data_IF_154990714190
#
_entry.id   IF_154990714190
#
_cell.length_a   1.000
_cell.length_b   1.000
_cell.length_c   1.000
_cell.angle_alpha   90.00
_cell.angle_beta   90.00
_cell.angle_gamma   90.00
#
_symmetry.space_group_name_H-M   'P 1'
#
loop_
_entity.id
_entity.type
_entity.pdbx_description
1 polymer ?
#
# COMPACT_ATOMS: atom_id res chain seq x y z
N UNK A 1 27.71 -1.32 1.77
CA UNK A 1 27.29 -2.44 1.83
C UNK A 1 25.87 -2.59 1.15
N UNK A 2 26.04 -3.61 0.24
CA UNK A 2 25.11 -3.88 -1.14
C UNK A 2 23.74 -4.83 -0.06
N UNK A 3 22.24 -4.55 -0.66
CA UNK A 3 21.62 -5.24 -0.18
C UNK A 3 20.66 -6.00 -1.01
N UNK A 4 20.55 -6.88 -1.55
CA UNK A 4 19.43 -7.51 -2.71
C UNK A 4 18.13 -7.82 -1.95
N UNK A 5 16.96 -6.87 -2.49
CA UNK A 5 15.94 -7.00 -1.73
C UNK A 5 14.93 -7.25 -2.64
N UNK A 6 13.78 -8.53 -2.18
CA UNK A 6 12.56 -8.43 -2.59
C UNK A 6 11.44 -8.33 -2.05
N UNK A 7 10.33 -8.07 -3.06
CA UNK A 7 9.28 -7.82 -2.42
C UNK A 7 8.02 -8.58 -3.06
N UNK A 8 7.23 -9.50 -2.84
CA UNK A 8 6.31 -10.06 -3.23
C UNK A 8 5.17 -10.17 -2.43
N UNK A 9 4.49 -9.23 -2.42
CA UNK A 9 3.42 -9.44 -0.94
C UNK A 9 2.10 -9.20 -1.31
N UNK A 10 1.79 -8.92 -2.63
CA UNK A 10 0.39 -8.53 -3.15
C UNK A 10 0.50 -8.86 -4.68
N UNK A 11 0.59 -8.00 -5.35
CA UNK A 11 0.53 -7.73 -7.44
C UNK A 11 1.50 -6.82 -7.68
N UNK A 12 2.44 -6.85 -7.31
CA UNK A 12 4.13 -6.02 -7.52
C UNK A 12 4.79 -7.35 -7.35
N UNK A 13 5.58 -7.62 -8.48
CA UNK A 13 7.14 -7.99 -8.37
C UNK A 13 7.94 -7.05 -8.18
N UNK A 14 8.68 -7.49 -7.05
CA UNK A 14 10.24 -6.01 -6.71
C UNK A 14 11.48 -6.52 -6.55
N UNK A 15 12.18 -6.02 -7.44
CA UNK A 15 13.31 -6.24 -6.39
C UNK A 15 14.34 -4.84 -6.48
N UNK A 16 15.01 -4.65 -5.79
CA UNK A 16 15.59 -3.49 -5.31
C UNK A 16 17.22 -3.89 -5.07
N UNK A 17 18.21 -2.72 -5.33
CA UNK A 17 19.59 -3.08 -4.96
C UNK A 17 19.79 -1.71 -4.22
N UNK A 18 20.19 -2.12 -2.82
CA UNK A 18 20.35 -0.66 -1.77
C UNK A 18 21.66 -0.82 -1.18
N UNK A 19 22.24 0.12 -1.41
CA UNK A 19 24.08 0.66 -0.79
C UNK A 19 23.61 1.58 0.50
N UNK A 20 23.99 0.59 1.36
CA UNK A 20 24.01 1.39 2.92
C UNK A 20 23.02 2.06 3.43
N UNK A 21 22.18 0.85 3.23
CA UNK A 21 21.22 1.18 3.67
C UNK A 21 19.89 2.45 3.22
N UNK A 22 20.37 3.10 2.34
CA UNK A 22 19.79 4.83 2.22
C UNK A 22 19.95 5.34 0.93
N UNK A 23 21.25 4.58 0.00
CA UNK A 23 21.18 4.52 -1.67
C UNK A 23 20.30 3.87 -2.36
N UNK A 24 19.35 3.90 -3.13
CA UNK A 24 18.86 3.16 -4.07
C UNK A 24 19.80 3.38 -5.50
N UNK A 25 20.47 1.76 -5.72
CA UNK A 25 20.89 1.41 -6.68
C UNK A 25 20.08 1.03 -8.08
N UNK A 26 19.40 0.60 -7.58
CA UNK A 26 17.90 0.22 -8.53
C UNK A 26 16.62 -0.07 -7.87
N UNK A 27 15.83 -0.30 -8.63
CA UNK A 27 14.41 -0.46 -8.48
C UNK A 27 13.87 -0.89 -9.76
N UNK A 28 13.40 -1.50 -9.45
CA UNK A 28 12.61 -2.61 -10.86
C UNK A 28 11.54 -3.14 -10.58
N UNK A 29 10.26 -3.17 -11.21
CA UNK A 29 9.15 -3.84 -10.67
C UNK A 29 8.42 -3.72 -11.54
N UNK A 30 7.84 -4.97 -11.58
CA UNK A 30 6.98 -5.95 -12.73
C UNK A 30 5.23 -5.55 -11.93
N UNK A 31 4.78 -4.94 -12.84
CA UNK A 31 3.35 -4.43 -12.13
C UNK A 31 1.94 -5.69 -12.54
N UNK A 32 0.90 -6.22 -11.98
CA UNK A 32 0.26 -7.06 -11.91
C UNK A 32 -1.26 -6.75 -11.92
N UNK A 33 -1.18 -4.91 -11.91
CA UNK A 33 -1.99 -4.64 -11.99
C UNK A 33 -3.11 -4.43 -13.47
N UNK A 34 -2.64 -4.64 -14.99
CA UNK A 34 -3.71 -4.84 -15.67
C UNK A 34 -4.46 -5.89 -15.82
N UNK A 35 -3.45 -7.22 -14.87
CA UNK A 35 -4.21 -8.34 -14.88
C UNK A 35 -5.10 -8.28 -14.21
N UNK A 36 -4.76 -8.06 -13.11
CA UNK A 36 -6.19 -8.17 -11.85
C UNK A 36 -7.24 -7.14 -12.31
N UNK A 37 -7.20 -6.16 -12.88
CA UNK A 37 -8.04 -4.89 -13.55
C UNK A 37 -9.17 -5.81 -14.66
N UNK A 38 -9.00 -6.76 -14.67
CA UNK A 38 -10.06 -8.02 -15.85
C UNK A 38 -10.99 -8.27 -14.51
N UNK A 39 -10.20 -8.63 -13.57
CA UNK A 39 -11.33 -9.28 -12.03
C UNK A 39 -11.80 -8.36 -11.16
N UNK A 40 -11.64 -6.89 -11.59
CA UNK A 40 -12.17 -5.79 -10.53
C UNK A 40 -11.10 -5.72 -9.39
N UNK A 41 -10.21 -6.50 -9.27
CA UNK A 41 -9.26 -6.64 -8.01
C UNK A 41 -8.35 -7.95 -7.92
N UNK A 42 -7.05 -7.80 -7.19
CA UNK A 42 -6.48 -8.78 -6.72
C UNK A 42 -6.79 -9.90 -6.69
N UNK A 43 -6.73 -11.43 -7.30
CA UNK A 43 -7.14 -12.42 -7.36
C UNK A 43 -5.76 -13.32 -6.70
N UNK A 44 -5.50 -13.96 -5.51
CA UNK A 44 -4.65 -13.97 -4.93
C UNK A 44 -3.90 -15.54 -5.71
N UNK A 45 -4.75 -16.07 -6.58
CA UNK A 45 -3.62 -17.57 -7.15
C UNK A 45 -3.29 -17.40 -8.09
N UNK A 46 -3.96 -15.94 -8.89
CA UNK A 46 -2.60 -15.27 -10.27
C UNK A 46 -2.14 -14.64 -10.07
N UNK A 47 -2.07 -13.70 -8.69
CA UNK A 47 -0.86 -13.32 -8.34
C UNK A 47 0.72 -14.19 -8.14
N UNK A 48 0.30 -14.65 -7.23
CA UNK A 48 0.93 -16.13 -6.89
C UNK A 48 1.97 -17.01 -8.02
N UNK A 49 1.02 -16.96 -8.93
CA UNK A 49 1.72 -17.44 -10.83
C UNK A 49 2.64 -16.75 -11.22
N UNK A 50 2.21 -15.15 -11.10
CA UNK A 50 2.87 -14.27 -11.97
C UNK A 50 4.10 -13.95 -11.09
N UNK A 51 4.39 -13.98 -9.69
CA UNK A 51 5.58 -14.05 -9.24
C UNK A 51 7.12 -14.93 -9.57
N UNK A 52 5.59 -16.34 -9.85
CA UNK A 52 6.99 -17.43 -10.09
C UNK A 52 7.29 -16.69 -11.57
N UNK A 53 6.96 -16.60 -12.46
CA UNK A 53 7.27 -16.04 -13.71
C UNK A 53 8.56 -14.94 -13.73
N UNK A 54 7.88 -13.91 -12.39
CA UNK A 54 8.92 -12.98 -12.68
C UNK A 54 9.88 -11.98 -11.97
N UNK A 55 10.36 -13.50 -10.69
CA UNK A 55 10.96 -12.96 -9.48
C UNK A 55 12.32 -12.62 -10.19
N UNK A 56 12.59 -14.04 -10.96
CA UNK A 56 13.97 -13.97 -11.42
C UNK A 56 14.43 -13.21 -12.44
N UNK A 57 13.48 -12.70 -13.34
CA UNK A 57 13.86 -11.96 -14.59
C UNK A 57 14.15 -10.20 -13.83
N UNK A 58 13.09 -10.05 -12.48
CA UNK A 58 13.05 -8.80 -12.00
C UNK A 58 14.29 -8.50 -11.00
N UNK A 59 14.51 -9.70 -10.63
CA UNK A 59 16.30 -9.91 -9.75
C UNK A 59 17.33 -8.98 -10.44
N UNK A 60 17.77 -9.84 -11.87
CA UNK A 60 18.26 -9.95 -12.52
C UNK A 60 18.46 -8.57 -13.63
N UNK A 61 17.11 -8.08 -13.63
CA UNK A 61 17.25 -6.83 -14.10
C UNK A 61 18.01 -5.59 -13.58
N UNK A 62 17.45 -5.96 -11.57
CA UNK A 62 17.46 -4.90 -10.76
C UNK A 62 19.49 -5.29 -10.68
N UNK A 63 19.78 -6.07 -10.48
CA UNK A 63 21.60 -6.28 -10.37
C UNK A 63 21.81 -5.44 -11.54
N UNK A 64 21.82 -5.84 -13.18
CA UNK A 64 21.93 -4.65 -14.19
C UNK A 64 22.25 -3.55 -14.06
N UNK A 65 20.48 -3.36 -13.49
CA UNK A 65 20.53 -1.33 -13.16
C UNK A 65 21.35 -1.36 -12.29
N UNK A 66 21.80 -1.57 -10.79
CA UNK A 66 22.55 -1.62 -9.95
C UNK A 66 24.36 -1.35 -10.64
N UNK A 67 24.41 -1.95 -11.86
CA UNK A 67 25.98 -2.55 -12.05
C UNK A 67 26.80 -3.11 -10.99
N UNK A 68 25.88 -4.42 -10.32
CA UNK A 68 26.30 -5.02 -9.75
C UNK A 68 26.04 -6.45 -9.66
N UNK A 69 27.12 -7.51 -9.68
CA UNK A 69 27.30 -8.95 -9.73
C UNK A 69 26.31 -9.43 -8.56
N UNK A 70 26.36 -10.77 -8.87
CA UNK A 70 25.46 -11.67 -7.32
C UNK A 70 26.59 -11.89 -6.59
N UNK A 71 27.57 -11.51 -6.74
CA UNK A 71 29.10 -11.62 -6.11
C UNK A 71 29.54 -10.25 -4.98
N UNK A 72 28.91 -9.50 -5.85
CA UNK A 72 28.71 -7.76 -4.89
C UNK A 72 28.16 -7.63 -3.69
N UNK A 73 26.85 -8.86 -3.50
CA UNK A 73 25.58 -8.54 -2.55
C UNK A 73 26.27 -8.90 -1.01
N UNK A 74 26.11 -8.18 -0.27
CA UNK A 74 26.74 -8.65 1.09
C UNK A 74 25.62 -8.86 1.82
N UNK A 75 24.18 -8.76 1.59
CA UNK A 75 22.96 -9.32 2.65
C UNK A 75 21.54 -9.84 0.85
N UNK A 76 21.04 -10.66 1.55
CA UNK A 76 19.56 -10.31 0.77
C UNK A 76 18.46 -10.06 1.79
N UNK A 77 17.81 -9.71 1.60
CA UNK A 77 16.52 -8.83 2.10
C UNK A 77 15.35 -9.72 1.61
N UNK A 78 13.86 -9.80 1.75
CA UNK A 78 12.73 -10.28 1.83
C UNK A 78 11.67 -9.65 2.46
N UNK A 79 10.31 -9.20 1.91
CA UNK A 79 9.63 -9.11 2.32
C UNK A 79 8.56 -10.45 2.93
N UNK A 80 8.59 -10.86 4.18
CA UNK A 80 8.03 -12.02 4.67
C UNK A 80 6.77 -12.12 5.00
N UNK A 81 6.06 -11.15 5.56
CA UNK A 81 4.68 -10.37 5.89
C UNK A 81 4.46 -8.85 6.38
N UNK A 82 2.97 -8.73 6.23
CA UNK A 82 1.85 -8.84 5.88
C UNK A 82 1.76 -9.30 4.20
N UNK A 83 1.08 -10.33 3.76
CA UNK A 83 0.68 -10.14 2.53
C UNK A 83 -0.16 -11.28 1.92
N UNK A 84 -0.18 -11.60 0.84
CA UNK A 84 -0.83 -12.64 0.06
C UNK A 84 -0.13 -14.23 0.54
N UNK A 85 -0.11 -15.15 1.19
CA UNK A 85 0.17 -16.23 1.65
C UNK A 85 1.18 -16.87 0.12
N UNK A 86 0.52 -17.20 -0.75
CA UNK A 86 1.03 -17.58 -1.88
C UNK A 86 2.22 -16.67 -2.52
N UNK A 87 1.88 -15.48 -2.50
CA UNK A 87 3.03 -14.78 -3.01
C UNK A 87 4.36 -14.33 -2.20
N UNK A 88 3.68 -14.35 -1.57
CA UNK A 88 5.27 -14.06 0.11
C UNK A 88 6.05 -15.38 -0.36
N UNK A 89 5.44 -16.79 -0.43
CA UNK A 89 6.00 -17.60 -0.82
C UNK A 89 7.34 -17.74 -1.74
N UNK A 90 6.57 -17.34 -3.11
CA UNK A 90 7.44 -17.02 -4.06
C UNK A 90 8.78 -15.99 -3.80
N UNK A 91 8.37 -15.08 -3.32
CA UNK A 91 9.59 -13.83 -2.96
C UNK A 91 10.61 -14.37 -1.74
N UNK A 92 10.22 -15.41 -0.32
CA UNK A 92 10.66 -15.77 0.83
C UNK A 92 11.78 -16.94 0.16
N UNK A 93 11.26 -17.74 -1.20
CA UNK A 93 10.99 -19.00 -1.45
C UNK A 93 12.70 -18.76 -2.48
N UNK A 94 12.68 -17.21 -3.44
CA UNK A 94 13.46 -16.70 -4.16
C UNK A 94 14.92 -16.32 -3.55
N UNK A 95 14.39 -15.85 -2.54
CA UNK A 95 15.64 -14.84 -1.32
C UNK A 95 16.07 -16.15 -0.47
N UNK A 96 15.55 -17.09 -0.06
CA UNK A 96 16.41 -17.88 0.75
C UNK A 96 17.54 -18.73 -0.65
N UNK A 97 16.83 -19.02 -1.19
CA UNK A 97 17.75 -19.72 -2.41
C UNK A 97 19.17 -18.54 -2.86
N UNK A 98 18.97 -17.42 -3.15
CA UNK A 98 19.97 -16.21 -3.13
C UNK A 98 20.73 -16.35 -2.24
N UNK A 99 20.77 -16.24 -0.49
CA UNK A 99 21.14 -16.37 0.35
C UNK A 99 21.73 -17.12 0.39
N UNK A 100 21.26 -18.17 -0.09
CA UNK A 100 21.99 -20.07 0.31
C UNK A 100 23.02 -20.12 -0.56
N UNK A 101 22.93 -19.91 -1.95
CA UNK A 101 23.45 -19.57 -3.12
C UNK A 101 25.01 -19.12 -2.86
N UNK A 102 24.74 -17.92 -2.52
CA UNK A 102 25.95 -16.81 -2.34
C UNK A 102 26.45 -16.71 -0.80
N UNK A 103 26.18 -17.36 -0.07
CA UNK A 103 26.49 -17.73 1.37
C UNK A 103 26.51 -16.63 1.97
N UNK A 104 25.51 -15.40 1.86
CA UNK A 104 25.29 -14.53 2.26
C UNK A 104 24.06 -13.67 3.60
N UNK A 105 23.70 -13.56 4.53
CA UNK A 105 22.43 -13.57 5.23
C UNK A 105 21.60 -13.08 4.55
N UNK A 106 20.67 -13.69 5.18
CA UNK A 106 19.05 -13.42 5.12
C UNK A 106 18.17 -12.49 5.72
N UNK A 107 17.56 -11.33 5.15
CA UNK A 107 16.98 -10.65 6.27
C UNK A 107 15.37 -10.73 5.97
N UNK A 108 14.84 -10.85 7.27
CA UNK A 108 13.54 -10.80 6.93
C UNK A 108 12.86 -9.68 7.02
N UNK A 109 12.19 -9.24 6.58
CA UNK A 109 11.42 -8.05 6.88
C UNK A 109 9.83 -7.89 6.62
N UNK A 110 9.47 -6.82 7.49
CA UNK A 110 8.11 -6.65 7.68
C UNK A 110 7.35 -5.78 6.42
N UNK A 111 6.50 -5.51 6.12
CA UNK A 111 6.03 -5.05 4.53
C UNK A 111 5.44 -3.81 4.79
N UNK A 112 4.49 -3.61 6.06
CA UNK A 112 4.54 -2.25 6.85
C UNK A 112 5.63 -1.69 7.07
N UNK A 113 6.91 -2.06 7.94
CA UNK A 113 7.85 -1.41 8.21
C UNK A 113 8.68 -1.14 7.18
N UNK A 114 8.47 -1.93 5.69
CA UNK A 114 8.86 -1.62 4.89
C UNK A 114 8.35 -0.23 3.96
N UNK A 115 7.32 -0.31 4.22
CA UNK A 115 6.48 1.48 3.99
C UNK A 115 6.54 2.63 4.80
N UNK A 116 6.80 2.31 6.08
CA UNK A 116 7.58 3.38 7.07
C UNK A 116 9.03 4.01 6.48
N UNK A 117 9.98 2.80 6.16
CA UNK A 117 11.20 3.03 6.19
C UNK A 117 10.95 3.90 4.72
N UNK A 118 10.90 3.52 3.86
CA UNK A 118 10.74 4.02 2.72
C UNK A 118 10.76 5.53 2.34
N UNK A 119 10.20 6.44 3.68
CA UNK A 119 10.51 7.75 4.11
C UNK A 119 11.95 8.15 4.37
N UNK A 120 12.55 7.47 4.63
CA UNK A 120 13.55 7.12 4.97
C UNK A 120 14.60 7.78 3.50
N UNK A 121 14.52 6.86 2.81
CA UNK A 121 14.99 6.78 1.00
C UNK A 121 14.70 8.19 0.78
N UNK A 122 13.84 8.86 0.89
CA UNK A 122 13.49 10.25 0.30
C UNK A 122 13.61 11.32 0.85
N UNK A 123 13.82 11.21 2.61
CA UNK A 123 14.59 12.56 3.66
C UNK A 123 15.66 11.72 3.91
N UNK A 124 16.76 11.79 4.09
CA UNK A 124 17.98 11.56 4.30
C UNK A 124 18.05 12.46 5.86
N UNK A 125 17.10 13.30 6.26
CA UNK A 125 17.62 13.58 7.87
C UNK A 125 16.43 13.18 8.74
N UNK A 126 15.29 12.43 7.52
CA UNK A 126 14.43 11.81 9.10
C UNK A 126 15.09 11.10 9.85
N UNK A 127 15.21 11.27 11.15
CA UNK A 127 15.44 10.11 12.05
C UNK A 127 14.31 9.95 13.09
N UNK A 128 14.69 8.89 14.12
CA UNK A 128 13.38 8.45 14.93
C UNK A 128 13.68 9.48 16.18
N UNK A 129 12.90 9.79 17.11
CA UNK A 129 11.36 9.09 16.73
C UNK A 129 10.78 9.90 16.25
N UNK A 130 9.94 9.44 15.31
CA UNK A 130 9.09 10.44 14.27
C UNK A 130 7.45 9.21 14.40
N UNK A 131 6.31 9.97 14.30
CA UNK A 131 4.87 9.80 14.08
C UNK A 131 4.65 9.01 12.56
N UNK A 132 4.18 7.83 12.49
CA UNK A 132 3.88 7.34 10.65
C UNK A 132 2.33 7.27 10.66
N UNK A 133 1.59 8.09 9.64
CA UNK A 133 0.60 7.51 9.34
C UNK A 133 0.77 6.69 7.88
N UNK A 134 0.44 5.31 8.24
CA UNK A 134 -0.01 4.07 6.99
C UNK A 134 -0.87 4.44 6.34
N UNK A 135 -0.84 4.39 5.15
CA UNK A 135 -2.43 4.62 4.41
C UNK A 135 -2.06 4.20 2.83
N UNK A 136 -3.10 2.91 2.67
CA UNK A 136 -2.57 1.78 1.38
C UNK A 136 -3.80 1.60 1.42
N UNK A 137 -4.18 0.42 0.14
CA UNK A 137 -5.14 -0.20 0.15
C UNK A 137 -5.93 -1.44 0.81
N UNK A 138 -4.65 -2.26 1.74
CA UNK A 138 -4.82 -2.84 2.56
C UNK A 138 -4.72 -2.45 4.03
N UNK A 139 -3.75 -1.48 4.05
CA UNK A 139 -3.50 -1.00 5.62
C UNK A 139 -4.03 0.46 6.09
N UNK A 140 -4.26 0.59 7.29
CA UNK A 140 -4.52 2.02 8.15
C UNK A 140 -3.99 2.18 9.53
N UNK A 141 -3.19 2.72 9.39
CA UNK A 141 -2.19 2.72 10.89
C UNK A 141 -1.79 3.82 11.57
N UNK A 142 -1.65 4.10 12.83
CA UNK A 142 -0.93 5.27 13.27
C UNK A 142 0.11 4.48 14.16
N UNK A 143 1.14 4.88 13.95
CA UNK A 143 2.68 4.30 14.02
C UNK A 143 3.55 4.73 14.93
N UNK A 144 4.41 5.08 15.90
CA UNK A 144 5.32 5.60 16.78
C UNK A 144 6.44 4.94 16.25
N UNK A 145 7.38 5.56 15.81
CA UNK A 145 8.78 5.32 15.38
C UNK A 145 9.63 5.59 16.29
N UNK A 146 9.89 4.72 17.38
CA UNK A 146 10.71 5.05 18.39
C UNK A 146 12.06 5.23 18.27
N UNK A 147 12.36 4.01 17.62
CA UNK A 147 14.27 4.09 17.19
C UNK A 147 13.78 2.91 15.55
N UNK A 148 15.23 2.57 14.83
CA UNK A 148 14.94 1.76 13.92
C UNK A 148 14.35 0.21 14.38
N UNK A 149 14.55 -0.30 15.09
CA UNK A 149 13.29 -2.00 15.78
C UNK A 149 12.84 -1.65 16.45
N UNK A 150 11.84 -0.10 17.13
CA UNK A 150 10.91 -0.35 18.11
C UNK A 150 9.99 0.55 17.28
N UNK A 151 8.60 -0.31 17.30
CA UNK A 151 7.23 0.31 16.76
C UNK A 151 6.37 0.38 17.46
N UNK A 152 5.80 1.29 17.78
CA UNK A 152 4.31 1.40 19.09
C UNK A 152 3.27 1.78 17.93
N UNK A 153 2.53 0.76 18.04
CA UNK A 153 0.68 0.51 17.52
C UNK A 153 0.24 1.83 17.99
N UNK A 154 -0.18 3.33 18.06
CA UNK A 154 -1.21 3.60 18.48
C UNK A 154 -2.91 3.28 18.08
N UNK A 155 -2.81 3.17 16.56
CA UNK A 155 -4.62 2.65 16.12
C UNK A 155 -4.28 1.74 14.96
N UNK A 156 -5.42 1.68 14.31
CA UNK A 156 -5.29 1.01 13.44
C UNK A 156 -7.26 0.81 12.93
N UNK A 157 -7.34 0.79 11.42
CA UNK A 157 -8.21 0.31 11.19
C UNK A 157 -9.28 -0.67 11.73
N UNK A 158 -10.38 -0.46 12.26
CA UNK A 158 -11.45 -1.74 12.37
C UNK A 158 -12.00 -2.61 11.38
N UNK A 159 -12.18 -1.83 10.19
CA UNK A 159 -12.92 -2.34 9.21
C UNK A 159 -12.04 -2.07 8.11
N UNK A 160 -12.44 -1.55 6.97
CA UNK A 160 -12.02 -1.18 5.73
C UNK A 160 -11.44 -0.44 6.09
N UNK A 161 -9.64 -0.58 5.27
CA UNK A 161 -8.66 0.48 4.77
C UNK A 161 -9.16 1.32 3.92
N UNK A 162 -8.60 2.30 3.81
CA UNK A 162 -8.75 3.90 3.79
C UNK A 162 -9.33 3.88 1.85
N UNK A 163 -8.00 3.20 1.36
CA UNK A 163 -7.71 2.84 -0.16
C UNK A 163 -8.84 1.93 -0.43
N UNK A 164 -9.14 0.73 0.22
CA UNK A 164 -10.44 -0.29 -0.05
C UNK A 164 -11.65 0.26 0.14
N UNK A 165 -11.70 1.52 0.80
CA UNK A 165 -12.94 2.44 0.55
C UNK A 165 -13.00 3.31 -0.46
N UNK A 166 -11.87 3.76 -0.82
CA UNK A 166 -11.84 4.60 -2.20
C UNK A 166 -12.16 3.46 -3.62
N UNK A 167 -11.69 2.43 -3.31
CA UNK A 167 -11.70 1.43 -4.41
C UNK A 167 -13.66 0.87 -4.64
N UNK A 168 -13.70 0.43 -3.61
CA UNK A 168 -15.37 -0.03 -3.43
C UNK A 168 -16.64 1.24 -3.82
N UNK A 169 -15.89 3.08 -3.38
CA UNK A 169 -16.75 3.73 -3.81
C UNK A 169 -17.14 3.94 -5.39
N UNK A 170 -15.32 4.10 -6.18
CA UNK A 170 -15.03 3.86 -7.26
C UNK A 170 -16.21 3.25 -8.02
N UNK A 171 -15.76 1.79 -7.95
CA UNK A 171 -16.54 0.79 -8.21
C UNK A 171 -18.40 0.67 -8.43
N UNK A 172 -18.85 1.51 -7.24
CA UNK A 172 -20.06 1.59 -7.35
C UNK A 172 -20.68 3.12 -8.32
N UNK A 173 -19.61 4.08 -8.42
CA UNK A 173 -19.85 5.00 -9.82
C UNK A 173 -19.33 4.68 -11.13
N UNK A 174 -18.98 3.48 -11.17
CA UNK A 174 -18.62 2.14 -12.27
C UNK A 174 -17.15 2.52 -12.64
N UNK A 175 -16.27 3.25 -12.01
CA UNK A 175 -14.99 3.33 -12.17
C UNK A 175 -14.18 1.84 -12.21
N UNK A 176 -13.11 1.70 -12.81
CA UNK A 176 -12.54 0.25 -13.24
C UNK A 176 -11.31 0.29 -12.06
N UNK A 177 -11.05 -1.25 -11.21
CA UNK A 177 -9.79 -0.92 -10.49
C UNK A 177 -8.42 -0.28 -10.65
N UNK A 178 -7.70 0.04 -10.16
CA UNK A 178 -7.37 1.09 -8.30
C UNK A 178 -8.38 2.32 -8.84
N UNK A 179 -9.32 1.96 -8.09
CA UNK A 179 -10.51 3.14 -7.76
C UNK A 179 -9.96 4.37 -7.70
N UNK A 180 -9.24 4.46 -6.28
CA UNK A 180 -8.08 5.78 -5.87
C UNK A 180 -7.95 6.77 -6.79
N UNK A 181 -7.09 6.94 -8.13
CA UNK A 181 -6.76 7.81 -8.78
C UNK A 181 -8.05 8.01 -9.34
N UNK A 182 -9.17 7.91 -9.36
CA UNK A 182 -10.49 8.10 -10.21
C UNK A 182 -11.32 9.44 -9.51
N UNK A 183 -11.42 8.65 -8.13
CA UNK A 183 -12.21 9.18 -7.11
C UNK A 183 -11.19 11.03 -6.55
N UNK A 184 -9.76 10.65 -7.15
CA UNK A 184 -8.85 12.28 -6.54
C UNK A 184 -9.07 12.69 -7.67
N UNK A 185 -9.29 12.23 -9.27
CA UNK A 185 -9.45 12.99 -10.20
C UNK A 185 -10.84 14.00 -10.22
N UNK A 186 -11.84 12.88 -9.94
CA UNK A 186 -13.34 13.91 -9.53
C UNK A 186 -13.39 14.93 -8.56
N UNK A 187 -13.01 14.22 -7.76
CA UNK A 187 -12.73 15.64 -6.36
C UNK A 187 -12.32 16.65 -6.91
N UNK A 188 -11.25 16.89 -7.51
CA UNK A 188 -10.65 18.09 -7.94
C UNK A 188 -11.46 18.87 -8.87
N UNK A 189 -12.62 18.24 -9.29
CA UNK A 189 -13.74 19.30 -10.11
C UNK A 189 -14.80 19.72 -9.14
N UNK A 190 -14.82 19.24 -8.06
CA UNK A 190 -16.14 18.76 -6.84
C UNK A 190 -16.16 19.59 -6.00
N UNK A 191 -16.99 20.22 -5.14
CA UNK A 191 -17.17 21.06 -3.77
C UNK A 191 -17.29 19.84 -2.83
N UNK A 192 -15.86 20.39 -2.32
CA UNK A 192 -16.02 19.08 -1.25
C UNK A 192 -16.30 19.64 0.16
N UNK A 193 -18.06 20.29 0.15
CA UNK A 193 -18.70 20.69 1.01
C UNK A 193 -19.93 20.63 0.75
N UNK A 194 -20.64 20.05 -0.72
CA UNK A 194 -21.30 19.77 -1.05
C UNK A 194 -22.13 18.73 -0.03
N UNK A 195 -21.42 17.85 0.48
CA UNK A 195 -22.10 16.59 1.11
C UNK A 195 -21.88 16.45 2.37
N UNK A 196 -22.31 16.54 3.63
CA UNK A 196 -21.73 16.13 5.02
C UNK A 196 -22.05 14.57 5.23
N UNK A 197 -20.75 13.81 4.87
CA UNK A 197 -20.75 12.74 5.26
C UNK A 197 -20.63 12.39 7.10
N UNK A 198 -20.97 10.89 7.69
CA UNK A 198 -20.80 11.10 8.58
C UNK A 198 -18.87 10.43 9.59
N UNK A 199 -18.20 10.70 10.13
CA UNK A 199 -17.09 10.63 10.77
C UNK A 199 -17.45 9.86 11.95
N UNK A 200 -17.08 8.41 11.54
CA UNK A 200 -16.86 7.62 12.29
C UNK A 200 -15.93 7.00 13.93
N UNK A 201 -16.31 6.71 15.07
CA UNK A 201 -15.23 6.83 15.79
C UNK A 201 -15.14 8.00 16.95
N UNK A 202 -15.11 9.27 16.32
CA UNK A 202 -15.12 10.95 16.37
C UNK A 202 -15.43 11.02 18.13
N UNK A 203 -16.15 10.26 19.05
CA UNK A 203 -16.31 10.27 20.57
C UNK A 203 -15.45 9.31 21.22
N UNK A 204 -14.88 8.48 20.52
CA UNK A 204 -13.85 7.49 21.34
C UNK A 204 -12.52 7.81 21.58
N UNK A 205 -12.41 7.61 22.47
CA UNK A 205 -10.76 8.11 23.22
C UNK A 205 -9.82 6.61 22.68
N UNK A 206 -9.75 7.22 21.36
CA UNK A 206 -9.12 5.54 20.30
C UNK A 206 -8.30 6.23 19.28
N UNK A 207 -7.13 5.87 18.98
CA UNK A 207 -6.05 5.95 17.96
C UNK A 207 -7.20 5.01 16.73
N UNK A 208 -8.01 4.21 16.71
CA UNK A 208 -8.25 3.37 15.84
C UNK A 208 -9.01 4.26 14.68
N UNK A 209 -9.27 3.79 13.64
CA UNK A 209 -9.89 3.99 12.31
C UNK A 209 -11.06 3.61 12.11
N UNK A 210 -12.27 3.79 11.17
CA UNK A 210 -13.20 2.99 10.69
C UNK A 210 -13.92 3.95 9.57
N UNK A 211 -13.92 2.60 8.00
CA UNK A 211 -14.05 3.49 6.70
C UNK A 211 -15.11 3.06 6.35
N UNK A 212 -16.27 1.93 7.06
CA UNK A 212 -17.29 1.17 6.36
C UNK A 212 -18.53 1.69 6.50
N UNK A 213 -18.37 2.70 7.73
CA UNK A 213 -19.72 3.34 7.87
C UNK A 213 -19.69 4.74 7.05
N UNK A 214 -18.65 5.16 6.63
CA UNK A 214 -18.25 6.14 5.56
C UNK A 214 -18.63 5.75 4.22
N UNK A 215 -18.25 4.75 4.05
CA UNK A 215 -18.49 3.88 2.50
C UNK A 215 -19.86 3.95 2.30
N UNK A 216 -20.62 2.93 3.68
CA UNK A 216 -22.00 2.80 3.60
C UNK A 216 -22.90 4.08 3.54
N UNK A 217 -22.32 5.44 3.68
CA UNK A 217 -23.14 6.37 4.14
C UNK A 217 -23.20 7.04 2.50
N UNK A 218 -22.07 6.85 2.03
CA UNK A 218 -21.57 7.28 0.16
C UNK A 218 -22.26 6.68 -0.39
N UNK A 219 -22.78 5.09 -0.84
CA UNK A 219 -23.52 4.26 -1.25
C UNK A 219 -24.61 4.48 -1.30
N UNK A 220 -25.06 4.57 0.38
CA UNK A 220 -26.52 4.95 0.30
C UNK A 220 -26.90 6.24 -0.19
N UNK A 221 -26.41 7.16 -0.38
CA UNK A 221 -27.07 8.59 -0.89
C UNK A 221 -26.53 8.62 -2.49
N UNK A 222 -25.81 7.68 -2.69
CA UNK A 222 -26.03 7.51 -4.58
C UNK A 222 -27.12 6.67 -5.08
N UNK A 223 -27.82 5.99 -4.30
CA UNK A 223 -28.76 5.08 -3.87
C UNK A 223 -30.17 5.86 -4.10
N UNK A 224 -29.73 6.60 -2.83
CA UNK A 224 -31.04 7.11 -2.59
C UNK A 224 -31.60 8.44 -3.74
N UNK A 225 -30.18 8.90 -4.28
CA UNK A 225 -30.62 9.87 -5.67
C UNK A 225 -31.14 9.01 -6.52
N UNK A 226 -29.95 7.98 -6.83
CA UNK A 226 -30.96 7.07 -8.19
C UNK A 226 -32.45 6.66 -7.92
N UNK A 227 -32.87 6.48 -6.93
CA UNK A 227 -34.15 5.80 -6.74
C UNK A 227 -35.26 7.02 -7.16
N UNK A 228 -35.00 8.48 -6.83
CA UNK A 228 -35.53 9.18 -6.59
C UNK A 228 -35.64 10.09 -7.95
N UNK A 229 -34.83 8.94 -8.92
CA UNK A 229 -34.56 10.33 -9.81
C UNK A 229 -34.00 11.48 -10.38
N UNK A 230 -33.01 11.76 -9.05
CA UNK A 230 -32.41 12.98 -9.09
C UNK A 230 -31.13 13.14 -9.26
N UNK A 231 -30.17 13.73 -10.44
CA UNK A 231 -29.12 13.54 -10.85
C UNK A 231 -28.01 13.28 -9.75
N UNK A 232 -26.77 13.06 -9.76
CA UNK A 232 -25.99 12.61 -8.96
C UNK A 232 -24.61 13.77 -9.77
N UNK A 233 -24.33 14.44 -8.56
CA UNK A 233 -22.86 15.08 -9.00
C UNK A 233 -21.79 14.06 -8.16
N UNK A 234 -21.26 13.15 -9.56
CA UNK A 234 -19.85 12.78 -8.88
C UNK A 234 -18.59 13.56 -8.32
N UNK A 235 -18.61 14.30 -8.99
CA UNK A 235 -17.43 14.79 -8.52
C UNK A 235 -17.50 15.39 -7.19
N UNK A 236 -18.73 16.18 -6.90
CA UNK A 236 -19.18 16.22 -5.57
C UNK A 236 -19.22 15.50 -4.36
N UNK A 237 -19.36 14.09 -4.87
CA UNK A 237 -19.63 13.13 -4.09
C UNK A 237 -18.10 12.84 -3.99
N UNK A 238 -17.00 12.76 -4.74
CA UNK A 238 -15.81 11.96 -4.48
C UNK A 238 -15.05 13.32 -3.31
N UNK A 239 -15.41 14.33 -3.80
CA UNK A 239 -14.64 15.61 -3.11
C UNK A 239 -15.31 15.83 -1.60
N UNK A 240 -16.54 15.36 -1.31
CA UNK A 240 -17.03 15.13 -0.16
C UNK A 240 -16.35 14.30 0.68
N UNK A 241 -16.67 13.12 0.06
CA UNK A 241 -16.08 11.35 0.41
C UNK A 241 -14.73 11.71 0.62
N UNK A 242 -13.71 12.30 -0.10
CA UNK A 242 -12.14 12.51 -0.07
C UNK A 242 -11.59 13.32 1.24
N UNK A 243 -12.57 14.79 1.21
CA UNK A 243 -12.82 15.35 2.54
C UNK A 243 -12.83 14.49 3.61
N UNK A 244 -14.01 13.63 3.88
CA UNK A 244 -14.32 13.20 5.17
C UNK A 244 -13.46 11.62 5.45
N UNK A 245 -12.28 11.20 4.53
CA UNK A 245 -11.64 10.65 4.89
C UNK A 245 -10.25 11.26 5.35
N UNK A 246 -10.00 12.58 4.70
CA UNK A 246 -8.80 13.25 5.12
C UNK A 246 -9.28 13.70 6.89
N UNK A 247 -10.22 14.07 7.05
CA UNK A 247 -10.70 14.24 8.61
C UNK A 247 -10.84 13.62 8.97
N UNK A 248 -11.07 12.13 8.69
CA UNK A 248 -11.08 10.77 9.97
C UNK A 248 -9.85 10.60 10.05
N UNK A 249 -8.74 10.80 8.87
CA UNK A 249 -7.13 10.13 9.52
C UNK A 249 -6.78 11.39 10.22
N UNK A 250 -6.90 12.25 10.20
CA UNK A 250 -6.12 13.78 10.74
C UNK A 250 -7.02 13.82 12.37
N UNK A 251 -8.12 13.46 12.39
CA UNK A 251 -8.78 13.54 13.89
C UNK A 251 -7.80 13.44 14.99
N UNK A 252 -7.16 12.48 15.08
CA UNK A 252 -6.01 11.69 15.92
C UNK A 252 -5.03 12.36 16.32
N UNK A 253 -4.39 13.39 14.97
CA UNK A 253 -3.25 13.80 14.98
C UNK A 253 -3.48 15.39 14.94
#
# INVERSE_FOLDING_TARGET
MKILAFETSCDETSCAVIEDGRKILSNVISTQVPIHKKFGGVVPEIASRHHIEDVLPVAIEALEEARAGWEDIDAVAVTQGPGLVGALLVGVAAAKTAAWVLGKPLIAVNHMEGHIFANLLQYSDLEPPFLSLVVSGGHTMLVVVRDYNTFELLGQTRDDAAGEAFDKIARVMGYPYPGGPYIDKLAKAGNPNAIEFPLALRKEHSFDFSFSGLKSAVINYIHAKEMKKVPVSYEDVAASFQKAVINLSLIHI
#
